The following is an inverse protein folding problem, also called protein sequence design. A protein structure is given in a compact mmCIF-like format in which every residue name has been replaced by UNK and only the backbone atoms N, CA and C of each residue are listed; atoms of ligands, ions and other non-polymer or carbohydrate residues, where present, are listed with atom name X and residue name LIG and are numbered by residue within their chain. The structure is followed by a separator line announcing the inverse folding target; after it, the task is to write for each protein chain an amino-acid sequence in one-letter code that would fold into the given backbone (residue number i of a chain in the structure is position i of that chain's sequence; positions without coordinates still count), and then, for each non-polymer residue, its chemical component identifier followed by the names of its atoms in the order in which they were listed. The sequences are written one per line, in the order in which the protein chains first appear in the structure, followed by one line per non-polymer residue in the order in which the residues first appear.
data_IF_569364453855
#
_entry.id   IF_569364453855
#
_cell.length_a   1.000
_cell.length_b   1.000
_cell.length_c   1.000
_cell.angle_alpha   90.00
_cell.angle_beta   90.00
_cell.angle_gamma   90.00
#
_symmetry.space_group_name_H-M   'P 1'
#
loop_
_entity.id
_entity.type
_entity.pdbx_description
1 polymer ?
#
# COMPACT_ATOMS: atom_id res chain seq x y z
N UNK A 1 -21.81 -29.36 56.25
CA UNK A 1 -20.53 -28.59 55.92
C UNK A 1 -19.99 -29.22 54.98
N UNK A 2 -19.34 -28.77 53.94
CA UNK A 2 -18.57 -29.22 53.22
C UNK A 2 -18.16 -30.66 53.24
N UNK A 3 -18.73 -31.71 51.62
CA UNK A 3 -18.02 -31.48 50.39
C UNK A 3 -18.71 -32.05 49.03
N UNK A 4 -19.62 -30.61 48.52
CA UNK A 4 -19.90 -31.35 47.12
C UNK A 4 -19.01 -29.98 45.88
N UNK A 5 -18.08 -30.55 45.82
CA UNK A 5 -17.16 -29.62 45.06
C UNK A 5 -16.32 -30.00 44.14
N UNK A 6 -16.01 -31.43 43.41
CA UNK A 6 -15.41 -31.86 42.37
C UNK A 6 -15.85 -32.59 41.00
N UNK A 7 -16.13 -31.46 40.72
CA UNK A 7 -16.89 -31.55 39.21
C UNK A 7 -16.97 -30.46 38.04
N UNK A 8 -16.45 -30.20 38.23
CA UNK A 8 -15.85 -28.79 37.20
C UNK A 8 -14.73 -28.51 36.32
N UNK A 9 -13.85 -29.22 36.32
CA UNK A 9 -12.75 -28.85 36.41
C UNK A 9 -12.16 -29.76 34.92
N UNK A 10 -13.32 -29.85 34.02
CA UNK A 10 -13.01 -30.34 32.80
C UNK A 10 -13.30 -30.01 31.43
N UNK A 11 -13.50 -28.26 31.54
CA UNK A 11 -13.54 -27.85 30.28
C UNK A 11 -13.29 -26.38 29.98
N UNK A 12 -12.24 -26.18 30.20
CA UNK A 12 -11.21 -25.13 29.67
C UNK A 12 -10.11 -24.75 29.38
N UNK A 13 -9.63 -26.11 28.54
CA UNK A 13 -8.41 -26.14 27.52
C UNK A 13 -8.57 -26.46 26.42
N UNK A 14 -9.60 -26.29 25.49
CA UNK A 14 -9.26 -25.96 24.31
C UNK A 14 -10.13 -24.61 23.79
N UNK A 15 -9.47 -23.50 24.21
CA UNK A 15 -9.07 -22.12 23.53
C UNK A 15 -8.33 -22.12 22.23
N UNK A 16 -8.43 -22.92 21.43
CA UNK A 16 -7.23 -22.97 20.31
C UNK A 16 -7.55 -21.84 19.82
N UNK A 17 -6.82 -21.01 20.65
CA UNK A 17 -6.87 -19.16 19.36
C UNK A 17 -6.92 -19.28 17.84
N UNK A 18 -7.30 -19.97 17.18
CA UNK A 18 -7.63 -19.74 15.70
C UNK A 18 -6.58 -18.29 15.35
N UNK A 19 -5.53 -18.43 15.15
CA UNK A 19 -4.90 -17.35 14.41
C UNK A 19 -5.72 -17.25 13.39
N UNK A 20 -6.58 -16.45 12.85
CA UNK A 20 -6.81 -15.98 11.39
C UNK A 20 -5.66 -15.30 10.88
N UNK A 21 -5.11 -16.51 9.82
CA UNK A 21 -4.00 -16.35 8.80
C UNK A 21 -4.39 -14.65 7.96
N UNK A 22 -4.27 -13.83 8.58
CA UNK A 22 -4.50 -12.48 7.63
C UNK A 22 -3.82 -12.96 5.91
N UNK A 23 -4.33 -13.36 4.79
CA UNK A 23 -3.55 -13.68 3.66
C UNK A 23 -4.41 -12.45 3.30
N UNK A 24 -3.92 -11.47 3.33
CA UNK A 24 -3.67 -9.93 3.25
C UNK A 24 -3.45 -10.39 1.49
N UNK A 25 -3.99 -10.47 0.36
CA UNK A 25 -3.84 -10.78 -0.68
C UNK A 25 -2.64 -9.96 -1.38
N UNK A 26 -1.62 -10.90 -1.92
CA UNK A 26 -0.38 -10.31 -2.44
C UNK A 26 -0.29 -9.72 -3.14
N UNK A 27 0.04 -8.03 -2.96
CA UNK A 27 -0.76 -7.03 -4.17
C UNK A 27 0.39 -7.55 -5.35
N UNK A 28 -0.48 -7.84 -6.19
CA UNK A 28 0.04 -7.94 -7.61
C UNK A 28 0.47 -6.66 -8.29
N UNK A 29 1.42 -6.38 -8.91
CA UNK A 29 1.88 -5.18 -9.55
C UNK A 29 2.90 -6.09 -11.11
N UNK A 30 2.08 -4.81 -11.79
CA UNK A 30 2.53 -5.40 -13.66
C UNK A 30 3.18 -4.12 -14.08
N UNK A 31 3.69 -3.12 -13.36
CA UNK A 31 4.30 -1.72 -13.80
C UNK A 31 6.04 -2.01 -13.70
N UNK A 32 6.67 -3.02 -12.98
CA UNK A 32 7.73 -3.15 -12.35
C UNK A 32 8.34 -4.04 -13.67
N UNK A 33 7.83 -4.85 -14.26
CA UNK A 33 8.62 -6.29 -15.20
C UNK A 33 7.31 -6.29 -16.03
N UNK A 34 6.19 -5.91 -16.43
CA UNK A 34 4.76 -5.86 -17.48
C UNK A 34 4.54 -7.53 -17.58
N UNK A 35 5.09 -7.89 -16.29
CA UNK A 35 3.74 -9.16 -15.70
C UNK A 35 3.38 -8.99 -14.76
N UNK A 36 2.59 -10.17 -13.70
CA UNK A 36 2.01 -9.99 -12.53
C UNK A 36 3.21 -10.85 -11.64
N UNK A 37 3.65 -9.95 -10.65
CA UNK A 37 4.42 -10.63 -10.07
C UNK A 37 3.77 -9.68 -8.42
N UNK A 38 4.01 -10.41 -7.66
CA UNK A 38 4.31 -10.37 -5.83
C UNK A 38 4.77 -9.30 -5.53
N UNK A 39 4.61 -7.95 -4.66
CA UNK A 39 5.38 -6.97 -4.75
C UNK A 39 6.87 -7.67 -4.18
N UNK A 40 6.62 -8.58 -3.37
CA UNK A 40 7.50 -9.25 -2.03
C UNK A 40 8.65 -9.64 -2.99
N UNK A 41 8.32 -10.54 -5.03
CA UNK A 41 9.45 -10.58 -5.69
C UNK A 41 9.87 -9.71 -6.44
N UNK A 42 9.71 -8.70 -6.14
CA UNK A 42 9.93 -7.40 -7.39
C UNK A 42 11.05 -7.27 -6.93
N UNK A 43 12.27 -6.96 -7.61
CA UNK A 43 13.71 -5.91 -7.40
C UNK A 43 13.75 -4.97 -6.99
N UNK A 44 12.93 -4.21 -7.96
CA UNK A 44 12.96 -3.01 -8.29
C UNK A 44 11.72 -2.18 -7.44
N UNK A 45 12.61 -1.13 -6.22
CA UNK A 45 11.76 -0.20 -5.69
C UNK A 45 10.52 0.07 -6.13
N UNK A 46 9.94 -0.40 -5.56
CA UNK A 46 8.02 -0.07 -5.73
C UNK A 46 6.80 0.40 -5.01
N UNK A 47 6.67 1.80 -5.36
CA UNK A 47 5.54 2.27 -3.68
C UNK A 47 4.17 1.86 -4.51
N UNK A 48 3.27 1.37 -3.89
CA UNK A 48 1.93 0.98 -4.51
C UNK A 48 0.81 1.97 -3.99
N UNK A 49 -0.45 3.16 -4.62
CA UNK A 49 -0.94 3.67 -3.35
C UNK A 49 -2.35 3.20 -4.44
N UNK A 50 -2.59 2.81 -3.41
CA UNK A 50 -4.44 2.20 -3.74
C UNK A 50 -5.40 2.97 -3.24
N UNK A 51 -6.55 2.39 -3.88
CA UNK A 51 -7.94 3.69 -3.59
C UNK A 51 -8.04 3.97 -2.27
N UNK A 52 -7.91 3.24 -1.19
CA UNK A 52 -8.07 3.74 0.18
C UNK A 52 -7.01 4.33 0.84
N UNK A 53 -5.99 4.77 0.47
CA UNK A 53 -4.61 5.38 0.85
C UNK A 53 -5.43 6.76 0.10
N UNK A 54 -6.11 7.03 -1.16
CA UNK A 54 -6.16 7.93 -1.53
C UNK A 54 -7.43 8.92 -1.17
N UNK A 55 -8.69 7.62 -0.88
CA UNK A 55 -9.67 8.55 -0.13
C UNK A 55 -9.36 8.76 1.28
N UNK A 56 -8.37 8.03 2.11
CA UNK A 56 -7.79 8.23 3.15
C UNK A 56 -7.11 9.81 3.32
N UNK A 57 -6.75 10.16 2.55
CA UNK A 57 -5.27 11.29 2.27
C UNK A 57 -6.27 12.39 1.37
N UNK A 58 -7.70 11.95 1.14
CA UNK A 58 -8.70 13.16 0.48
C UNK A 58 -8.30 13.57 -0.68
N UNK A 59 -7.45 13.24 -1.23
CA UNK A 59 -6.29 13.59 -2.55
C UNK A 59 -7.56 14.21 -3.69
N UNK A 60 -7.27 15.55 -4.01
CA UNK A 60 -7.91 15.83 -4.81
C UNK A 60 -7.76 16.13 -6.22
N UNK A 61 -5.96 15.54 -6.25
CA UNK A 61 -5.33 15.68 -7.88
C UNK A 61 -3.90 14.56 -7.52
N UNK A 62 -3.79 13.79 -8.75
CA UNK A 62 -2.95 13.27 -8.43
C UNK A 62 -1.29 13.23 -7.82
N UNK A 63 -0.82 14.78 -8.56
CA UNK A 63 -0.16 15.65 -7.74
C UNK A 63 0.20 15.85 -6.02
N UNK A 64 -1.21 15.65 -5.50
CA UNK A 64 -1.22 15.71 -3.94
C UNK A 64 -1.41 14.30 -3.43
N UNK A 65 -1.26 13.60 -4.16
CA UNK A 65 -0.93 11.48 -3.64
C UNK A 65 0.24 12.13 -4.10
N UNK A 66 0.97 11.66 -5.25
CA UNK A 66 2.32 11.95 -5.40
C UNK A 66 3.82 12.29 -4.40
N UNK A 67 3.16 14.20 -4.03
CA UNK A 67 3.69 14.75 -3.41
C UNK A 67 4.04 14.17 -1.53
N UNK A 68 3.20 12.73 -1.34
CA UNK A 68 3.55 12.36 -0.61
C UNK A 68 4.45 11.29 -0.17
N UNK A 69 4.80 10.65 -1.23
CA UNK A 69 5.65 9.93 -1.55
C UNK A 69 7.17 10.06 -1.47
N UNK A 70 7.94 9.55 -0.49
CA UNK A 70 9.41 9.76 -0.15
C UNK A 70 10.12 9.96 -1.27
N UNK A 71 10.81 10.81 -1.54
CA UNK A 71 11.83 10.89 -3.03
C UNK A 71 11.11 11.35 -4.09
N UNK A 72 10.18 11.99 -3.90
CA UNK A 72 9.20 12.78 -5.09
C UNK A 72 9.22 14.19 -4.96
N UNK A 73 9.81 15.36 -5.98
CA UNK A 73 9.80 16.23 -5.63
C UNK A 73 8.51 16.79 -7.18
N UNK A 74 7.76 17.82 -6.67
CA UNK A 74 6.98 18.37 -8.08
C UNK A 74 7.20 19.27 -7.72
N UNK A 75 7.28 20.40 -8.96
CA UNK A 75 7.12 21.72 -9.30
C UNK A 75 5.66 22.11 -10.21
N UNK A 76 4.73 22.69 -9.84
CA UNK A 76 3.67 23.15 -10.62
C UNK A 76 4.18 24.63 -10.64
N UNK A 77 3.62 24.94 -12.02
CA UNK A 77 3.37 26.10 -12.74
C UNK A 77 2.39 26.86 -12.72
N UNK A 78 1.60 27.31 -11.67
CA UNK A 78 0.44 27.32 -11.60
C UNK A 78 -0.45 27.02 -11.05
N UNK A 79 -2.11 27.49 -11.12
CA UNK A 79 -3.13 26.69 -10.69
C UNK A 79 -3.58 24.69 -11.29
N UNK A 80 -4.70 24.63 -10.59
CA UNK A 80 -5.14 23.48 -11.39
C UNK A 80 -5.41 23.22 -12.70
N UNK A 81 -4.81 21.95 -13.39
CA UNK A 81 -4.83 21.98 -15.16
C UNK A 81 -3.22 22.01 -15.58
N UNK A 82 -2.26 23.27 -14.89
CA UNK A 82 -1.23 23.67 -15.61
C UNK A 82 -0.15 22.59 -15.24
N UNK A 83 1.02 23.14 -16.01
CA UNK A 83 2.13 21.93 -16.47
C UNK A 83 2.70 21.87 -14.95
N UNK A 84 2.85 20.17 -14.85
CA UNK A 84 3.37 19.70 -13.63
C UNK A 84 4.82 19.21 -13.67
N UNK A 85 6.31 19.61 -13.07
CA UNK A 85 7.23 19.05 -13.12
C UNK A 85 7.56 17.62 -12.39
N UNK A 86 7.54 16.67 -12.55
CA UNK A 86 7.82 15.59 -11.24
C UNK A 86 9.40 15.10 -11.08
N UNK A 87 9.82 14.41 -10.41
CA UNK A 87 11.24 14.71 -9.86
C UNK A 87 11.51 13.55 -8.94
N UNK A 88 12.32 12.51 -9.47
CA UNK A 88 12.28 11.40 -8.59
C UNK A 88 13.67 10.85 -8.41
N UNK A 89 13.75 11.05 -7.38
CA UNK A 89 15.03 10.42 -6.83
C UNK A 89 16.33 11.64 -6.91
N UNK A 90 16.27 13.13 -7.11
CA UNK A 90 16.84 14.43 -8.20
C UNK A 90 17.00 14.34 -9.17
N UNK A 91 16.78 13.06 -10.01
CA UNK A 91 17.05 13.32 -11.64
C UNK A 91 16.19 14.02 -12.05
N UNK A 92 16.54 14.86 -13.18
CA UNK A 92 15.85 15.77 -13.94
C UNK A 92 14.30 15.01 -14.58
N UNK A 93 12.92 16.22 -14.70
CA UNK A 93 11.82 15.79 -15.13
C UNK A 93 11.28 14.56 -16.49
N UNK A 94 12.77 15.23 -17.36
CA UNK A 94 12.93 14.35 -18.69
C UNK A 94 13.04 12.78 -18.65
N UNK A 95 13.76 12.27 -18.17
CA UNK A 95 13.82 11.25 -17.06
C UNK A 95 12.76 10.42 -16.51
N UNK A 96 11.32 11.04 -16.25
CA UNK A 96 9.96 10.14 -15.30
C UNK A 96 9.77 9.61 -17.02
N UNK A 97 9.29 8.43 -16.61
CA UNK A 97 8.21 8.29 -17.40
C UNK A 97 6.60 7.63 -17.00
N UNK A 98 5.89 8.45 -17.87
CA UNK A 98 4.68 8.33 -16.95
C UNK A 98 3.35 7.58 -18.20
N UNK A 99 3.47 6.75 -17.42
CA UNK A 99 1.56 5.85 -17.87
C UNK A 99 0.80 5.74 -17.38
N UNK A 100 -0.37 6.13 -18.53
CA UNK A 100 -1.61 5.65 -18.12
C UNK A 100 -2.25 4.35 -18.70
N UNK A 101 -2.49 3.30 -17.39
CA UNK A 101 -3.34 1.84 -18.07
C UNK A 101 -1.91 1.18 -18.54
N UNK A 102 -0.61 1.40 -18.74
CA UNK A 102 0.92 1.24 -19.07
C UNK A 102 1.14 1.25 -20.47
N UNK A 103 0.03 2.28 -20.87
CA UNK A 103 0.47 3.35 -22.49
C UNK A 103 0.97 4.71 -21.52
#
# INVERSE_FOLDING_TARGET
MIKKASLLTACSVTAFSAWAQDTSPDTLVVTANRFEQPRSTVLAPTTVVTRQDIDRWQSTSVNDVLRRLPGVDITQNGGSGQLSSIFIRGTNASHVLVLIDGV
#
